data_IF_094848524982
#
_entry.id   IF_094848524982
#
_cell.length_a   1.000
_cell.length_b   1.000
_cell.length_c   1.000
_cell.angle_alpha   90.00
_cell.angle_beta   90.00
_cell.angle_gamma   90.00
#
_symmetry.space_group_name_H-M   'P 1'
#
loop_
_entity.id
_entity.type
_entity.pdbx_description
1 polymer ?
#
# COMPACT_ATOMS: atom_id res chain seq x y z
N UNK A 1 15.09 11.31 -22.43
CA UNK A 1 14.64 10.97 -21.37
C UNK A 1 14.82 11.76 -20.84
N UNK A 2 13.35 13.18 -20.69
CA UNK A 2 13.35 14.28 -20.31
C UNK A 2 13.60 14.68 -18.86
N UNK A 3 14.82 15.38 -18.43
CA UNK A 3 15.23 16.19 -17.54
C UNK A 3 13.88 16.55 -17.07
N UNK A 4 12.70 17.31 -17.25
CA UNK A 4 11.53 17.77 -16.61
C UNK A 4 10.55 16.82 -15.91
N UNK A 5 10.77 15.78 -16.83
CA UNK A 5 9.76 14.60 -15.93
C UNK A 5 10.53 14.25 -15.04
N UNK A 6 11.96 14.01 -14.93
CA UNK A 6 12.75 13.78 -13.38
C UNK A 6 12.92 15.03 -12.52
N UNK A 7 12.44 15.97 -12.95
CA UNK A 7 12.63 16.90 -12.09
C UNK A 7 11.08 17.12 -11.39
N UNK A 8 9.92 16.61 -12.11
CA UNK A 8 8.88 16.66 -11.49
C UNK A 8 8.36 15.16 -10.31
N UNK A 9 9.26 14.04 -10.92
CA UNK A 9 9.88 13.48 -9.82
C UNK A 9 10.66 13.38 -9.04
N UNK A 10 11.03 14.21 -9.17
CA UNK A 10 12.07 14.78 -7.92
C UNK A 10 11.40 15.84 -7.13
N UNK A 11 10.14 16.50 -7.16
CA UNK A 11 9.18 17.08 -6.63
C UNK A 11 8.38 16.32 -5.78
N UNK A 12 7.66 15.07 -6.27
CA UNK A 12 7.46 13.92 -5.61
C UNK A 12 8.55 13.12 -5.02
N UNK A 13 9.81 13.59 -4.60
CA UNK A 13 10.41 12.70 -3.80
C UNK A 13 9.76 12.98 -2.42
N UNK A 14 8.76 11.76 -2.27
CA UNK A 14 8.73 11.49 -1.01
C UNK A 14 10.02 11.75 0.32
N UNK A 15 9.87 13.04 0.49
CA UNK A 15 10.82 13.16 1.65
C UNK A 15 10.57 12.73 2.67
N UNK A 16 10.67 11.01 2.72
CA UNK A 16 10.27 10.19 3.43
C UNK A 16 11.50 10.38 5.02
N UNK A 17 12.52 11.26 4.87
CA UNK A 17 13.25 11.05 5.73
C UNK A 17 13.42 11.72 6.48
N UNK A 18 12.41 13.20 6.62
CA UNK A 18 11.80 14.18 7.44
C UNK A 18 11.12 13.55 8.28
N UNK A 19 11.05 12.93 9.57
CA UNK A 19 10.24 12.68 10.52
C UNK A 19 9.55 13.46 10.94
N UNK A 20 8.19 13.22 9.98
CA UNK A 20 7.01 14.43 9.90
C UNK A 20 6.06 13.92 11.49
N UNK A 21 6.01 14.84 12.31
CA UNK A 21 5.21 14.81 13.68
C UNK A 21 3.58 14.92 13.47
N UNK A 22 3.37 14.98 12.06
CA UNK A 22 2.06 15.15 12.11
C UNK A 22 1.15 13.55 11.68
N UNK A 23 1.91 12.62 11.30
CA UNK A 23 1.69 11.45 11.02
C UNK A 23 1.12 10.51 12.43
N UNK A 24 -0.03 9.97 12.82
CA UNK A 24 0.24 9.04 14.00
C UNK A 24 1.19 7.79 14.04
N UNK A 25 0.80 7.01 14.75
CA UNK A 25 1.71 5.42 14.89
C UNK A 25 1.05 4.58 13.73
N UNK A 26 -0.16 4.60 13.13
CA UNK A 26 -0.89 3.63 12.55
C UNK A 26 -0.97 3.65 11.51
N UNK A 27 -0.40 5.34 11.13
CA UNK A 27 -0.41 5.43 9.87
C UNK A 27 0.74 5.25 9.25
N UNK A 28 1.78 5.12 9.92
CA UNK A 28 3.19 4.98 9.57
C UNK A 28 3.51 3.35 10.03
N UNK A 29 2.92 3.07 10.10
CA UNK A 29 2.74 1.23 9.98
C UNK A 29 2.20 0.55 9.05
N UNK A 30 0.94 1.63 8.18
CA UNK A 30 0.80 1.42 7.04
C UNK A 30 1.71 1.59 5.99
N UNK A 31 2.48 3.13 5.95
CA UNK A 31 2.70 3.66 4.68
C UNK A 31 4.29 3.76 4.88
N UNK A 32 4.89 3.41 6.07
CA UNK A 32 6.51 3.14 5.89
C UNK A 32 6.59 1.89 6.40
N UNK A 33 6.14 1.68 7.76
CA UNK A 33 6.53 0.10 7.76
C UNK A 33 6.16 -1.14 6.78
N UNK A 34 4.78 -1.16 6.52
CA UNK A 34 4.28 -2.04 5.55
C UNK A 34 5.15 -1.96 4.14
N UNK A 35 5.00 -0.73 3.46
CA UNK A 35 5.83 -0.36 2.28
C UNK A 35 7.55 -1.07 2.36
N UNK A 36 8.11 -0.76 3.17
CA UNK A 36 9.46 -0.88 3.33
C UNK A 36 9.93 -2.18 3.61
N UNK A 37 8.99 -2.73 4.36
CA UNK A 37 8.84 -4.55 4.25
C UNK A 37 8.13 -5.73 3.19
N UNK A 38 7.16 -4.82 2.21
CA UNK A 38 6.92 -4.70 0.87
C UNK A 38 8.02 -5.32 0.12
N UNK A 39 8.55 -3.89 0.23
CA UNK A 39 9.87 -3.79 -0.89
C UNK A 39 11.08 -4.53 -0.98
N UNK A 40 11.30 -4.63 0.41
CA UNK A 40 12.71 -5.50 1.01
C UNK A 40 12.30 -7.08 0.62
N UNK A 41 10.88 -7.36 0.56
CA UNK A 41 10.44 -8.88 0.19
C UNK A 41 10.52 -9.17 -1.60
N UNK A 42 10.16 -7.64 -1.88
CA UNK A 42 9.89 -7.63 -3.44
C UNK A 42 11.21 -7.41 -4.00
N UNK A 43 12.39 -7.13 -3.36
CA UNK A 43 14.02 -7.05 -3.65
C UNK A 43 14.62 -8.81 -3.08
N UNK A 44 14.25 -9.43 -2.10
CA UNK A 44 14.59 -10.64 -2.31
C UNK A 44 14.39 -11.59 -3.35
N UNK A 45 12.51 -11.60 -3.31
CA UNK A 45 12.46 -12.32 -4.50
C UNK A 45 13.07 -11.87 -5.70
N UNK A 46 13.12 -10.69 -6.14
CA UNK A 46 13.64 -10.36 -7.18
C UNK A 46 14.99 -10.93 -8.11
N UNK A 47 15.89 -10.61 -6.42
CA UNK A 47 17.23 -10.90 -6.61
C UNK A 47 17.11 -12.82 -6.89
N UNK A 48 16.40 -13.52 -6.02
CA UNK A 48 16.14 -14.88 -6.20
C UNK A 48 16.34 -15.25 -7.70
N UNK A 49 14.84 -14.20 -8.55
CA UNK A 49 14.16 -14.60 -9.70
C UNK A 49 15.47 -14.65 -10.96
N UNK A 50 16.06 -13.35 -10.47
CA UNK A 50 17.45 -13.12 -11.98
C UNK A 50 18.42 -13.08 -12.00
N UNK A 51 19.09 -13.17 -10.42
CA UNK A 51 20.38 -13.76 -10.37
C UNK A 51 20.37 -15.00 -10.02
N UNK A 52 19.40 -15.67 -9.25
CA UNK A 52 19.61 -17.49 -9.24
C UNK A 52 18.67 -17.85 -10.40
N UNK A 53 18.59 -19.48 -9.97
CA UNK A 53 17.55 -20.07 -10.76
C UNK A 53 16.23 -20.33 -10.08
N UNK A 54 15.66 -19.99 -10.86
CA UNK A 54 14.02 -20.04 -10.19
C UNK A 54 13.12 -21.22 -10.24
N UNK A 55 13.62 -21.99 -11.20
CA UNK A 55 13.05 -23.25 -11.10
C UNK A 55 13.93 -24.48 -11.62
N UNK A 56 14.18 -25.60 -10.84
CA UNK A 56 15.05 -26.55 -11.55
C UNK A 56 14.09 -27.65 -11.63
N UNK A 57 14.75 -28.28 -12.92
CA UNK A 57 13.61 -29.54 -13.66
C UNK A 57 14.74 -30.99 -13.32
N UNK A 58 13.74 -31.82 -13.67
CA UNK A 58 14.73 -33.16 -13.56
C UNK A 58 14.23 -33.53 -15.30
N UNK A 59 15.29 -33.76 -15.52
CA UNK A 59 15.78 -33.87 -17.34
C UNK A 59 17.02 -34.92 -17.12
N UNK A 60 16.93 -35.88 -18.52
CA UNK A 60 17.22 -37.15 -19.11
C UNK A 60 18.43 -36.63 -18.96
N UNK A 61 19.40 -37.40 -18.47
CA UNK A 61 20.82 -38.07 -18.27
C UNK A 61 21.38 -37.31 -19.64
N UNK A 62 21.00 -37.87 -20.58
CA UNK A 62 21.47 -37.22 -21.89
C UNK A 62 22.01 -35.69 -22.49
N UNK A 63 21.09 -35.05 -21.44
CA UNK A 63 21.27 -33.40 -22.15
C UNK A 63 22.39 -33.18 -21.33
N UNK A 64 23.28 -32.02 -22.23
CA UNK A 64 24.15 -31.12 -21.80
C UNK A 64 23.82 -29.97 -21.40
N UNK A 65 24.75 -29.63 -20.42
CA UNK A 65 23.88 -28.50 -19.34
C UNK A 65 23.88 -26.71 -19.97
N UNK A 66 23.87 -26.81 -21.19
CA UNK A 66 23.09 -25.75 -21.88
C UNK A 66 21.81 -26.79 -22.27
N UNK A 67 21.72 -27.61 -22.63
CA UNK A 67 19.99 -28.02 -22.79
C UNK A 67 19.25 -28.02 -21.62
N UNK A 68 19.77 -28.50 -20.34
CA UNK A 68 19.10 -28.34 -18.98
C UNK A 68 18.63 -26.84 -18.98
N UNK A 69 19.89 -25.88 -19.13
CA UNK A 69 19.10 -24.78 -18.67
C UNK A 69 18.48 -23.84 -19.89
N UNK A 70 18.08 -24.92 -20.85
CA UNK A 70 16.90 -24.19 -21.87
C UNK A 70 15.67 -24.94 -21.42
N UNK A 71 16.11 -25.89 -20.88
CA UNK A 71 14.97 -26.94 -20.33
C UNK A 71 13.88 -25.80 -19.29
N UNK A 72 14.99 -25.63 -17.99
CA UNK A 72 14.89 -24.61 -17.19
C UNK A 72 13.76 -23.47 -17.68
N UNK A 73 14.82 -22.61 -18.34
CA UNK A 73 14.04 -21.48 -18.96
C UNK A 73 12.64 -21.60 -19.98
N UNK A 74 12.54 -22.97 -20.44
CA UNK A 74 11.07 -22.83 -20.87
C UNK A 74 10.11 -23.48 -20.38
N UNK A 75 10.30 -24.36 -19.27
CA UNK A 75 9.31 -24.41 -17.87
C UNK A 75 9.66 -23.30 -17.25
N UNK A 76 10.09 -22.36 -16.82
CA UNK A 76 9.89 -21.04 -16.42
C UNK A 76 9.25 -20.23 -16.82
N UNK A 77 8.98 -19.91 -18.42
CA UNK A 77 8.54 -19.15 -18.93
C UNK A 77 7.24 -19.53 -19.09
N UNK A 78 7.38 -21.05 -19.55
CA UNK A 78 5.89 -21.66 -19.54
C UNK A 78 5.18 -21.92 -18.52
N UNK A 79 3.17 -21.88 -18.49
CA UNK A 79 2.52 -22.22 -17.21
C UNK A 79 3.23 -23.62 -17.24
N UNK A 80 3.39 -23.86 -15.59
CA UNK A 80 3.49 -25.08 -14.80
C UNK A 80 2.10 -25.28 -14.36
N UNK A 81 1.98 -26.76 -13.83
CA UNK A 81 0.91 -27.28 -13.41
C UNK A 81 0.51 -28.16 -12.49
N UNK A 82 -0.10 -28.30 -11.03
CA UNK A 82 0.43 -28.73 -10.37
C UNK A 82 -0.51 -30.51 -10.91
N UNK A 83 -0.04 -31.30 -10.46
CA UNK A 83 -0.51 -32.68 -10.08
C UNK A 83 -0.69 -32.94 -8.69
N UNK A 84 -1.46 -33.73 -7.96
CA UNK A 84 -0.69 -34.55 -6.78
C UNK A 84 -0.54 -35.76 -6.90
N UNK A 85 0.38 -36.09 -5.62
CA UNK A 85 1.35 -37.23 -5.64
C UNK A 85 0.69 -38.56 -5.41
N UNK A 86 -0.84 -38.21 -5.14
CA UNK A 86 -1.95 -39.32 -5.06
C UNK A 86 -2.48 -39.89 -6.38
N UNK A 87 -2.31 -38.56 -7.04
CA UNK A 87 -3.08 -39.47 -8.71
C UNK A 87 -1.93 -40.18 -9.38
N UNK A 88 -2.32 -41.62 -10.34
CA UNK A 88 -1.37 -42.45 -10.52
C UNK A 88 -0.95 -41.77 -12.06
N UNK A 89 -2.00 -41.03 -12.70
CA UNK A 89 -2.21 -40.55 -13.83
C UNK A 89 -2.60 -38.80 -14.42
N UNK A 90 -1.46 -38.94 -15.25
CA UNK A 90 -1.16 -37.60 -15.99
C UNK A 90 -2.42 -37.21 -16.15
N UNK A 91 -3.21 -36.04 -16.50
CA UNK A 91 -4.42 -35.79 -17.12
C UNK A 91 -4.23 -35.48 -18.15
N UNK A 92 -5.21 -36.30 -18.89
CA UNK A 92 -4.49 -36.28 -20.70
C UNK A 92 -5.75 -34.79 -21.43
N UNK A 93 -6.16 -34.86 -20.51
CA UNK A 93 -7.10 -33.50 -21.13
C UNK A 93 -6.93 -32.24 -20.72
N UNK A 94 -6.30 -31.47 -22.10
CA UNK A 94 -5.93 -30.09 -21.78
C UNK A 94 -7.45 -29.40 -20.71
N UNK A 95 -8.30 -29.23 -20.64
CA UNK A 95 -9.23 -28.50 -19.61
C UNK A 95 -9.03 -28.60 -18.26
N UNK A 96 -8.85 -30.17 -17.75
CA UNK A 96 -8.62 -30.28 -16.67
C UNK A 96 -7.18 -29.71 -16.02
N UNK A 97 -6.01 -29.71 -16.78
CA UNK A 97 -4.98 -28.76 -16.75
C UNK A 97 -4.91 -27.69 -16.08
N UNK A 98 -5.67 -26.95 -17.20
CA UNK A 98 -5.84 -25.31 -16.96
C UNK A 98 -6.39 -25.00 -16.06
N UNK A 99 -6.83 -25.87 -14.90
CA UNK A 99 -7.54 -25.65 -13.50
C UNK A 99 -6.60 -25.59 -12.70
N UNK A 100 -5.64 -26.47 -12.61
CA UNK A 100 -4.24 -26.20 -11.16
C UNK A 100 -3.02 -25.74 -12.27
N UNK A 101 -2.86 -24.97 -13.01
CA UNK A 101 -1.83 -24.02 -13.83
C UNK A 101 -1.33 -23.31 -12.23
N UNK A 102 0.04 -22.63 -12.58
CA UNK A 102 0.73 -22.09 -11.22
C UNK A 102 1.17 -21.26 -12.66
N UNK A 103 0.98 -19.99 -12.59
CA UNK A 103 1.56 -18.57 -12.97
C UNK A 103 2.04 -17.61 -12.22
N UNK A 104 2.02 -17.37 -10.76
CA UNK A 104 1.83 -16.71 -9.74
C UNK A 104 3.50 -16.29 -9.56
N UNK A 105 4.19 -17.07 -9.39
CA UNK A 105 5.46 -16.89 -9.35
C UNK A 105 6.57 -15.92 -9.95
N UNK A 106 5.60 -15.76 -11.53
CA UNK A 106 6.42 -14.81 -11.90
C UNK A 106 5.94 -13.78 -11.94
N UNK A 107 5.20 -13.11 -11.19
CA UNK A 107 4.19 -11.90 -11.45
C UNK A 107 4.99 -11.33 -9.62
N UNK A 108 4.84 -11.95 -8.84
CA UNK A 108 5.13 -11.73 -7.30
C UNK A 108 5.92 -10.53 -7.03
N UNK A 109 7.27 -10.40 -7.59
CA UNK A 109 7.64 -8.95 -7.31
C UNK A 109 6.98 -7.43 -7.80
N UNK A 110 6.40 -7.66 -8.85
CA UNK A 110 5.69 -6.74 -9.53
C UNK A 110 4.20 -6.45 -9.01
N UNK A 111 3.83 -7.30 -8.27
CA UNK A 111 2.51 -7.31 -7.46
C UNK A 111 2.65 -7.01 -5.97
N UNK A 112 4.31 -7.30 -5.38
CA UNK A 112 4.06 -6.59 -4.59
C UNK A 112 4.61 -5.00 -4.67
N UNK A 113 5.28 -5.02 -5.33
CA UNK A 113 5.38 -3.32 -5.95
C UNK A 113 4.18 -2.54 -5.75
N UNK A 114 3.12 -3.11 -6.35
CA UNK A 114 1.81 -2.56 -6.68
C UNK A 114 1.43 -2.10 -5.23
N UNK A 115 0.99 -3.39 -4.79
CA UNK A 115 0.82 -3.18 -3.17
C UNK A 115 1.31 -2.39 -2.31
N UNK A 116 2.92 -2.07 -2.43
CA UNK A 116 3.87 -1.34 -1.77
C UNK A 116 3.31 0.11 -1.90
N UNK A 117 2.74 0.53 -3.82
CA UNK A 117 2.42 1.94 -3.85
C UNK A 117 1.20 2.06 -3.39
N UNK A 118 -0.20 0.64 -3.58
CA UNK A 118 -1.23 1.16 -3.21
C UNK A 118 -0.81 1.44 -1.34
N UNK A 119 -0.46 0.63 -0.43
CA UNK A 119 0.05 1.13 1.00
C UNK A 119 0.21 2.80 1.18
N UNK A 120 1.07 3.25 0.15
CA UNK A 120 1.29 4.90 0.39
C UNK A 120 0.31 5.75 -0.52
N UNK A 121 -0.96 4.89 -0.87
CA UNK A 121 -1.80 5.85 -1.39
C UNK A 121 -2.86 6.77 -0.54
N UNK A 122 -3.11 6.80 0.93
CA UNK A 122 -3.82 7.42 1.68
C UNK A 122 -3.18 8.38 2.18
N UNK A 123 -1.62 8.54 2.04
CA UNK A 123 -0.83 9.31 2.14
C UNK A 123 -0.39 10.16 1.18
N UNK A 124 -0.36 9.85 0.15
CA UNK A 124 -0.58 10.86 -1.06
C UNK A 124 -1.65 11.30 -1.16
N UNK A 125 -3.10 11.02 -0.91
CA UNK A 125 -4.16 11.54 -0.75
C UNK A 125 -3.71 12.96 0.51
N UNK A 126 -3.55 12.45 1.36
CA UNK A 126 -3.61 13.52 2.47
C UNK A 126 -2.53 14.86 2.05
N UNK A 127 -1.26 14.74 1.82
CA UNK A 127 0.02 15.38 1.30
C UNK A 127 -0.74 16.40 -0.12
N UNK A 128 -1.46 15.71 -1.01
CA UNK A 128 -1.99 16.50 -1.77
C UNK A 128 -2.94 17.02 -1.57
N UNK A 129 -3.73 16.84 -0.79
CA UNK A 129 -5.02 17.92 0.13
C UNK A 129 -4.87 18.81 1.53
N UNK A 130 -3.82 18.29 1.58
CA UNK A 130 -3.81 18.78 3.27
C UNK A 130 -3.39 21.00 2.95
N UNK A 131 -2.92 21.16 1.95
CA UNK A 131 -2.29 22.43 2.07
C UNK A 131 -3.43 23.10 1.27
N UNK A 132 -4.39 22.68 1.49
CA UNK A 132 -5.73 22.94 0.20
C UNK A 132 -6.58 23.59 1.65
N UNK A 133 -6.07 23.06 3.27
CA UNK A 133 -7.00 23.91 4.36
C UNK A 133 -6.48 24.76 4.86
N UNK A 134 -5.44 25.45 4.38
CA UNK A 134 -4.80 27.35 4.74
C UNK A 134 -4.39 27.06 6.01
N UNK A 135 -4.28 25.79 6.53
CA UNK A 135 -3.44 25.52 7.75
C UNK A 135 -2.05 25.05 7.60
N UNK A 136 -1.23 25.72 7.75
CA UNK A 136 0.08 24.76 7.92
C UNK A 136 0.48 24.07 9.03
N UNK A 137 -0.29 22.42 9.07
CA UNK A 137 -0.35 21.91 10.15
C UNK A 137 0.89 21.33 10.55
N UNK A 138 2.05 20.93 9.19
CA UNK A 138 3.60 20.45 10.30
C UNK A 138 4.24 21.24 10.77
N UNK A 139 3.91 22.80 11.39
CA UNK A 139 4.82 23.37 11.59
C UNK A 139 4.29 23.71 13.44
N UNK A 140 2.42 23.48 12.87
CA UNK A 140 2.53 23.83 14.54
C UNK A 140 2.49 22.41 15.35
N UNK A 141 2.15 21.10 14.66
CA UNK A 141 2.67 19.91 15.24
C UNK A 141 4.38 19.98 15.82
N UNK A 142 5.33 20.56 14.43
CA UNK A 142 6.55 20.88 15.43
C UNK A 142 6.87 21.32 16.91
N UNK A 143 6.00 22.83 16.87
CA UNK A 143 6.28 23.27 17.78
C UNK A 143 5.29 23.00 18.97
N UNK A 144 4.20 22.22 18.65
CA UNK A 144 3.84 21.72 19.55
C UNK A 144 4.09 20.41 20.54
N UNK A 145 4.37 19.67 19.71
CA UNK A 145 5.78 18.30 19.75
C UNK A 145 6.84 19.38 20.68
N UNK A 146 7.63 20.07 20.06
CA UNK A 146 8.88 20.50 21.19
C UNK A 146 8.44 21.37 22.29
N UNK A 147 7.21 21.57 22.90
CA UNK A 147 6.86 22.34 23.89
C UNK A 147 7.26 21.23 24.95
N UNK A 148 6.71 19.80 24.56
CA UNK A 148 7.43 18.84 25.59
C UNK A 148 8.94 18.71 26.07
N UNK A 149 9.46 19.24 25.23
CA UNK A 149 10.89 18.79 25.14
C UNK A 149 11.39 19.79 26.36
N UNK A 150 11.14 21.02 26.27
CA UNK A 150 10.91 22.39 27.01
C UNK A 150 10.97 22.39 28.24
N UNK A 151 12.43 22.90 28.81
CA UNK A 151 12.10 22.94 30.48
C UNK A 151 11.78 23.93 31.16
N UNK A 152 12.25 24.93 30.59
CA UNK A 152 11.85 26.45 31.48
C UNK A 152 10.27 26.66 31.23
N UNK A 153 9.72 27.26 32.12
CA UNK A 153 8.21 27.34 32.39
C UNK A 153 8.00 28.45 31.54
N UNK A 154 9.12 29.64 31.22
CA UNK A 154 8.78 30.95 30.34
C UNK A 154 8.20 30.85 29.08
N UNK A 155 9.55 29.82 28.62
CA UNK A 155 9.56 29.49 27.06
C UNK A 155 8.97 28.38 26.61
N UNK A 156 8.34 27.87 27.89
CA UNK A 156 7.15 26.83 27.60
C UNK A 156 5.88 27.34 27.23
N UNK A 157 5.28 28.47 28.46
CA UNK A 157 4.30 29.06 28.10
C UNK A 157 4.29 30.62 26.82
N UNK A 158 4.91 30.77 26.46
CA UNK A 158 5.40 31.20 24.87
C UNK A 158 4.97 30.62 24.00
N UNK A 159 5.34 29.14 23.99
CA UNK A 159 5.29 28.37 22.80
C UNK A 159 3.76 28.40 22.79
N UNK A 160 3.05 27.91 24.15
CA UNK A 160 1.66 27.07 24.20
C UNK A 160 0.93 28.58 23.56
N UNK A 161 1.44 29.91 23.60
CA UNK A 161 0.55 30.71 23.59
C UNK A 161 0.46 31.19 22.14
N UNK A 162 1.69 30.68 21.59
CA UNK A 162 2.41 30.53 19.93
C UNK A 162 1.27 30.21 19.18
N UNK A 163 1.03 28.86 19.64
CA UNK A 163 0.21 27.46 19.44
C UNK A 163 -1.07 28.12 19.28
N UNK A 164 -2.24 28.66 20.66
CA UNK A 164 -3.24 28.88 20.89
C UNK A 164 -2.98 29.95 19.99
N UNK A 165 -2.90 30.75 19.71
CA UNK A 165 -3.19 32.12 19.00
C UNK A 165 -3.00 31.91 17.66
N UNK A 166 -2.01 30.53 17.29
CA UNK A 166 -2.18 29.91 15.87
C UNK A 166 -3.40 29.88 15.29
N UNK A 167 -4.27 28.89 16.23
CA UNK A 167 -5.05 28.17 16.22
C UNK A 167 -6.14 29.06 16.42
N UNK A 168 -6.49 30.09 16.76
CA UNK A 168 -7.40 31.01 16.95
C UNK A 168 -7.36 32.23 15.42
N UNK A 169 -6.32 32.40 15.18
CA UNK A 169 -6.22 32.74 14.20
C UNK A 169 -6.79 32.23 12.79
N UNK A 170 -6.01 31.13 12.69
CA UNK A 170 -6.87 30.11 11.67
C UNK A 170 -8.30 29.56 11.36
N UNK A 171 -8.91 29.67 13.15
CA UNK A 171 -10.36 29.46 12.76
C UNK A 171 -11.07 30.77 12.50
N UNK A 172 -10.46 31.85 12.90
CA UNK A 172 -11.34 33.51 12.63
C UNK A 172 -11.51 33.58 11.26
N UNK A 173 -10.00 33.53 10.65
CA UNK A 173 -10.08 33.05 9.12
C UNK A 173 -11.29 32.25 8.26
N UNK A 174 -11.31 31.19 9.14
CA UNK A 174 -12.23 30.45 8.26
C UNK A 174 -13.84 30.73 8.20
N UNK A 175 -13.92 31.36 9.70
CA UNK A 175 -15.47 31.92 9.92
C UNK A 175 -15.67 32.82 9.16
N UNK A 176 -14.66 34.08 9.01
CA UNK A 176 -14.76 35.10 7.66
C UNK A 176 -15.69 34.57 6.29
N UNK A 177 -15.01 33.76 5.92
CA UNK A 177 -14.70 33.43 4.52
C UNK A 177 -16.34 32.54 4.64
N UNK A 178 -17.44 32.02 5.87
CA UNK A 178 -18.76 31.67 5.85
C UNK A 178 -19.70 32.63 5.70
N UNK A 179 -19.69 34.05 5.91
CA UNK A 179 -20.45 35.34 5.85
C UNK A 179 -20.53 35.61 4.07
N UNK A 180 -19.57 35.24 3.40
CA UNK A 180 -19.84 36.08 2.00
C UNK A 180 -21.06 36.22 1.30
N UNK A 181 -21.80 37.45 0.71
CA UNK A 181 -23.12 37.18 0.02
C UNK A 181 -23.23 35.93 -1.27
N UNK A 182 -21.73 35.89 -2.24
CA UNK A 182 -21.76 35.05 -3.17
C UNK A 182 -22.19 33.30 -3.15
N UNK A 183 -22.45 33.37 -1.71
CA UNK A 183 -22.58 31.66 -1.41
C UNK A 183 -23.89 30.83 -1.70
N UNK A 184 -24.61 31.99 -1.41
CA UNK A 184 -25.96 31.61 -1.90
C UNK A 184 -26.39 31.09 -3.73
N UNK A 185 -26.35 31.65 -4.17
CA UNK A 185 -26.30 30.89 -6.17
C UNK A 185 -25.04 29.68 -6.08
N UNK A 186 -24.32 29.85 -5.63
CA UNK A 186 -23.32 28.17 -5.34
C UNK A 186 -24.25 26.79 -4.61
N UNK A 187 -24.91 26.77 -3.75
CA UNK A 187 -25.88 26.24 -3.26
C UNK A 187 -26.99 25.31 -3.83
N UNK A 188 -27.48 25.73 -5.27
CA UNK A 188 -27.69 25.52 -6.19
C UNK A 188 -27.70 24.49 -7.26
N UNK A 189 -26.10 24.08 -7.36
CA UNK A 189 -25.56 23.67 -8.04
C UNK A 189 -24.43 22.25 -7.55
N UNK A 190 -24.47 22.29 -6.05
CA UNK A 190 -24.27 21.48 -5.56
C UNK A 190 -24.71 20.21 -5.30
N UNK A 191 -25.73 19.76 -5.75
CA UNK A 191 -26.95 19.05 -5.05
C UNK A 191 -26.94 17.63 -5.37
N UNK A 192 -26.25 17.31 -6.35
CA UNK A 192 -26.03 16.06 -7.34
C UNK A 192 -24.68 15.14 -6.86
N UNK A 193 -23.76 15.27 -6.16
CA UNK A 193 -22.77 14.85 -5.53
C UNK A 193 -22.15 14.69 -4.52
N UNK A 194 -22.21 13.77 -4.26
CA UNK A 194 -22.29 12.88 -2.55
C UNK A 194 -20.57 13.69 -2.01
N UNK A 195 -19.87 13.72 -3.21
CA UNK A 195 -18.28 14.80 -2.91
C UNK A 195 -18.31 15.73 -2.39
N UNK A 196 -18.76 16.53 -2.14
CA UNK A 196 -19.11 18.28 -1.85
C UNK A 196 -19.62 18.69 -0.66
N UNK A 197 -19.68 17.19 -0.17
CA UNK A 197 -20.71 17.79 1.47
C UNK A 197 -19.06 18.77 2.38
N UNK A 198 -18.22 18.37 1.78
CA UNK A 198 -16.91 18.56 1.97
C UNK A 198 -15.99 19.97 1.58
N UNK A 199 -16.84 20.95 1.96
CA UNK A 199 -16.06 22.26 2.01
C UNK A 199 -15.75 23.39 2.64
N UNK A 200 -14.66 23.59 2.32
CA UNK A 200 -13.49 24.74 3.17
C UNK A 200 -14.11 25.74 3.69
N UNK A 201 -15.20 25.55 3.57
CA UNK A 201 -16.50 26.68 3.36
C UNK A 201 -17.00 26.64 5.38
N UNK A 202 -16.96 25.18 5.86
CA UNK A 202 -17.55 25.03 7.12
C UNK A 202 -16.16 25.10 7.97
N UNK A 203 -15.22 25.38 7.46
CA UNK A 203 -13.97 25.01 8.54
C UNK A 203 -13.19 23.55 9.31
N UNK A 204 -14.49 22.65 8.74
CA UNK A 204 -14.35 20.94 9.30
C UNK A 204 -13.36 20.33 8.56
N UNK A 205 -12.89 21.10 6.68
CA UNK A 205 -12.65 20.46 5.84
C UNK A 205 -10.76 19.21 6.52
N UNK A 206 -10.27 19.94 7.24
CA UNK A 206 -9.21 19.69 8.14
C UNK A 206 -9.34 18.44 9.01
N UNK A 207 -10.29 18.53 9.08
CA UNK A 207 -11.09 17.05 10.16
C UNK A 207 -11.93 16.16 9.24
N UNK A 208 -12.62 16.29 7.67
CA UNK A 208 -13.55 15.58 7.06
C UNK A 208 -11.85 15.00 6.00
N UNK A 209 -10.85 15.89 5.84
CA UNK A 209 -9.93 15.17 4.88
C UNK A 209 -9.21 13.95 5.77
N UNK A 210 -8.98 14.36 7.18
CA UNK A 210 -8.28 13.04 8.13
C UNK A 210 -9.25 12.19 7.77
N UNK A 211 -10.00 12.25 7.80
CA UNK A 211 -11.52 10.74 8.44
C UNK A 211 -11.45 10.10 7.05
N UNK A 212 -11.76 10.92 5.87
CA UNK A 212 -11.73 9.83 4.95
C UNK A 212 -10.12 9.55 4.52
N UNK A 213 -8.67 9.94 4.86
CA UNK A 213 -7.60 9.34 4.86
C UNK A 213 -7.83 8.20 5.70
N UNK A 214 -8.06 8.11 7.07
CA UNK A 214 -8.55 6.78 8.06
C UNK A 214 -9.08 6.24 7.22
N UNK A 215 -10.25 6.10 6.36
CA UNK A 215 -11.21 5.46 5.78
C UNK A 215 -10.55 4.33 4.56
N UNK A 216 -9.65 5.87 4.28
CA UNK A 216 -8.73 5.20 3.05
C UNK A 216 -7.36 4.00 3.83
N UNK A 217 -7.19 4.22 4.55
CA UNK A 217 -6.11 3.44 5.07
C UNK A 217 -6.95 1.98 5.60
N UNK A 218 -7.96 2.19 6.20
CA UNK A 218 -8.77 0.71 6.11
C UNK A 218 -9.23 0.19 5.01
N UNK A 219 -9.61 0.91 4.02
CA UNK A 219 -10.17 0.41 3.03
C UNK A 219 -8.55 -0.46 2.31
N UNK A 220 -7.78 0.27 2.24
CA UNK A 220 -6.06 -0.21 1.93
C UNK A 220 -6.02 -1.48 2.40
N UNK A 221 -6.15 -1.59 3.93
CA UNK A 221 -5.65 -3.03 4.22
C UNK A 221 -6.77 -4.15 3.79
N UNK A 222 -7.94 -3.98 3.96
CA UNK A 222 -8.96 -4.42 3.24
C UNK A 222 -8.44 -5.07 1.85
N UNK A 223 -8.33 -4.07 0.92
CA UNK A 223 -7.80 -4.16 -0.40
C UNK A 223 -6.81 -5.57 -0.72
N UNK A 224 -5.73 -5.14 -0.32
CA UNK A 224 -4.31 -5.71 0.21
C UNK A 224 -4.38 -6.97 0.33
N UNK A 225 -5.36 -7.34 1.37
CA UNK A 225 -5.87 -8.94 1.67
C UNK A 225 -6.41 -9.76 0.32
N UNK A 226 -7.45 -8.66 -0.44
CA UNK A 226 -8.70 -9.44 -1.02
C UNK A 226 -7.86 -9.22 -2.25
N UNK A 227 -6.75 -8.70 -2.70
CA UNK A 227 -5.76 -8.61 -4.09
C UNK A 227 -4.89 -9.85 -3.35
N UNK A 228 -4.66 -10.04 -2.44
CA UNK A 228 -3.41 -11.35 -2.32
C UNK A 228 -4.52 -12.53 -2.14
N UNK A 229 -5.75 -12.85 -1.85
CA UNK A 229 -6.24 -13.47 -2.19
C UNK A 229 -6.60 -14.11 -3.57
N UNK A 230 -7.19 -13.16 -3.84
CA UNK A 230 -7.55 -13.11 -4.95
C UNK A 230 -6.47 -13.96 -6.83
N UNK A 231 -4.83 -12.79 -5.95
CA UNK A 231 -3.78 -13.22 -6.74
C UNK A 231 -3.78 -14.49 -6.93
N UNK A 232 -3.28 -15.51 -5.43
CA UNK A 232 -3.21 -16.75 -5.71
C UNK A 232 -4.24 -17.92 -5.97
N UNK A 233 -5.45 -16.95 -5.97
CA UNK A 233 -6.63 -17.78 -6.56
C UNK A 233 -6.71 -19.15 -5.87
N UNK A 234 -6.33 -19.05 -3.94
CA UNK A 234 -6.87 -20.08 -3.59
C UNK A 234 -8.32 -19.88 -3.39
N UNK A 235 -8.84 -21.20 -2.71
CA UNK A 235 -10.67 -21.40 -2.52
C UNK A 235 -11.20 -20.87 -1.11
N UNK A 236 -9.69 -20.75 -0.67
CA UNK A 236 -9.83 -19.52 1.13
C UNK A 236 -10.73 -18.32 0.89
N UNK A 237 -11.47 -18.24 1.95
CA UNK A 237 -12.29 -16.52 2.03
C UNK A 237 -11.06 -15.54 2.79
N UNK A 238 -10.60 -16.48 3.69
CA UNK A 238 -9.24 -15.89 4.56
C UNK A 238 -8.53 -16.81 4.87
N UNK A 239 -7.62 -16.72 3.33
CA UNK A 239 -6.08 -17.08 3.10
C UNK A 239 -5.31 -17.29 4.08
N UNK A 240 -5.03 -16.30 4.91
CA UNK A 240 -3.48 -16.55 5.84
C UNK A 240 -3.79 -16.68 6.84
N UNK A 241 -5.59 -17.64 7.58
CA UNK A 241 -5.81 -17.80 8.76
C UNK A 241 -6.33 -19.16 8.39
N UNK A 242 -6.66 -19.33 7.49
CA UNK A 242 -6.94 -20.90 6.69
C UNK A 242 -5.49 -21.61 6.12
N UNK A 243 -4.37 -21.57 5.76
CA UNK A 243 -3.47 -21.85 5.34
C UNK A 243 -2.69 -22.17 6.79
N UNK A 244 -2.53 -20.80 7.90
CA UNK A 244 -1.80 -21.17 9.56
C UNK A 244 -2.43 -22.68 9.79
N UNK A 245 -3.89 -22.41 9.65
CA UNK A 245 -4.95 -23.44 10.70
C UNK A 245 -4.27 -24.79 9.97
N UNK A 246 -4.42 -25.11 8.52
CA UNK A 246 -3.29 -26.25 7.92
C UNK A 246 -2.59 -26.81 8.20
N UNK A 247 -1.33 -25.77 8.30
CA UNK A 247 -0.03 -25.98 8.57
C UNK A 247 0.05 -26.41 10.22
N UNK A 248 -0.64 -25.75 11.20
CA UNK A 248 -1.18 -26.41 12.24
C UNK A 248 -1.48 -27.63 12.85
N UNK A 249 -2.44 -28.06 11.62
CA UNK A 249 -3.16 -29.26 11.90
C UNK A 249 -2.19 -30.49 11.13
N UNK A 250 -1.18 -29.65 10.29
CA UNK A 250 -0.13 -30.92 9.41
C UNK A 250 -0.52 -31.32 8.52
N UNK A 251 -1.64 -30.34 7.83
CA UNK A 251 -1.77 -30.92 6.37
C UNK A 251 -0.47 -30.03 5.24
N UNK A 252 -0.18 -31.53 4.72
CA UNK A 252 0.97 -31.07 3.69
C UNK A 252 0.66 -30.42 2.57
N UNK A 253 1.36 -29.62 1.81
CA UNK A 253 1.10 -29.10 0.01
C UNK A 253 0.74 -30.35 -0.57
N UNK A 254 1.36 -31.05 -0.58
CA UNK A 254 0.80 -32.23 -1.49
C UNK A 254 -0.59 -32.59 -0.98
N UNK A 255 -1.09 -33.03 -0.01
CA UNK A 255 -2.89 -32.72 0.10
C UNK A 255 -3.76 -31.57 -0.19
N UNK A 256 -2.88 -30.34 0.40
CA UNK A 256 -3.56 -29.08 -0.07
C UNK A 256 -3.83 -28.69 -1.22
N UNK A 257 -2.85 -29.03 -2.29
CA UNK A 257 -2.45 -28.51 -3.09
C UNK A 257 -1.96 -27.18 -3.27
N UNK A 258 -1.55 -26.35 -2.01
CA UNK A 258 -1.34 -24.79 -1.85
C UNK A 258 -0.07 -24.88 -1.61
N UNK A 259 0.51 -24.22 -2.98
CA UNK A 259 2.46 -23.84 -2.68
C UNK A 259 2.92 -25.23 -3.14
N UNK A 260 3.08 -26.10 -4.11
CA UNK A 260 3.37 -27.03 -4.35
C UNK A 260 5.40 -26.47 -4.70
N UNK A 261 6.31 -27.57 -4.38
CA UNK A 261 6.97 -27.05 -4.04
C UNK A 261 8.27 -27.94 -5.28
#
# INVERSE_FOLDING_TARGET
MDSAFVAGLSKLRFDSTRYRRDDDFSDRLSHTFSTVIIVAFSLVISCRQYIGKPIACWVPTEFTRAQEEYAENVCWVTRTYYVSTTEQNVPHREPERYQTMISYYQWVPLVLLIQALLFNLPCLVWRLFNWQSGIQLSSIMEVASDVELIKDPLSRQASVRYVAKYIEDSLGAQREYRAGCLTKCKHCIARNFLFIWFGKRYGNFLVCLYLICKVLYIGNVIGQFFLMNKYLGTNYTFYGIELLRDLAEGHEWEESGNFPA
#
